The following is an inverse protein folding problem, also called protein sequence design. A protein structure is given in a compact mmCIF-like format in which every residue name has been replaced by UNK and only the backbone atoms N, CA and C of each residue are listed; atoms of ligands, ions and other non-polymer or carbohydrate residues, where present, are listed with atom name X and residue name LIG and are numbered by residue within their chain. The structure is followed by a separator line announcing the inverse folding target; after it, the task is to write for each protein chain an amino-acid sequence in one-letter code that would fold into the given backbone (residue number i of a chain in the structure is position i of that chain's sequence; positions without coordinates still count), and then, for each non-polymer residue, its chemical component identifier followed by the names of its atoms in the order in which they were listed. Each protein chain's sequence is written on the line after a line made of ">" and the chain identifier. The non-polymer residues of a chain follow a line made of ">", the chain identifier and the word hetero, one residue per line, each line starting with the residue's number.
data_IF_217397964442
#
_entry.id   IF_217397964442
#
_cell.length_a   1.000
_cell.length_b   1.000
_cell.length_c   1.000
_cell.angle_alpha   90.00
_cell.angle_beta   90.00
_cell.angle_gamma   90.00
#
_symmetry.space_group_name_H-M   'P 1'
#
loop_
_entity.id
_entity.type
_entity.pdbx_description
1 polymer ?
#
# COMPACT_ATOMS: atom_id res chain seq x y z
N UNK A 1 3.51 -30.23 33.02
CA UNK A 1 2.52 -28.68 32.58
C UNK A 1 3.48 -27.81 32.82
N UNK A 2 3.85 -26.99 32.26
CA UNK A 2 4.57 -25.50 32.57
C UNK A 2 3.74 -24.91 33.82
N UNK A 3 3.85 -24.69 35.11
CA UNK A 3 2.75 -23.52 35.69
C UNK A 3 3.42 -22.37 35.45
N UNK A 4 2.45 -21.26 35.12
CA UNK A 4 2.89 -20.29 34.49
C UNK A 4 3.84 -19.23 35.53
N UNK A 5 5.19 -18.70 34.46
CA UNK A 5 5.75 -17.96 35.73
C UNK A 5 5.42 -17.21 36.55
N UNK A 6 4.34 -16.32 36.05
CA UNK A 6 3.85 -15.15 36.68
C UNK A 6 2.79 -15.53 37.96
N UNK A 7 2.45 -14.67 38.77
CA UNK A 7 1.26 -14.92 39.45
C UNK A 7 0.22 -14.34 39.18
N UNK A 8 -0.79 -14.59 39.21
CA UNK A 8 -2.35 -14.43 38.62
C UNK A 8 -2.71 -13.41 39.84
N UNK A 9 -3.91 -12.41 39.28
CA UNK A 9 -4.52 -11.46 40.48
C UNK A 9 -5.40 -12.42 41.51
N UNK A 10 -5.55 -13.55 41.10
CA UNK A 10 -6.58 -14.60 42.17
C UNK A 10 -5.60 -15.33 42.72
N UNK A 11 -4.82 -15.60 42.56
CA UNK A 11 -3.13 -15.84 43.24
C UNK A 11 -3.13 -15.04 44.35
N UNK A 12 -2.44 -13.41 44.05
CA UNK A 12 -2.05 -12.56 44.78
C UNK A 12 -3.28 -12.38 46.06
N UNK A 13 -4.85 -12.38 45.86
CA UNK A 13 -6.04 -12.53 47.07
C UNK A 13 -5.88 -13.77 47.59
N UNK A 14 -5.91 -15.28 47.58
CA UNK A 14 -5.35 -16.37 48.25
C UNK A 14 -4.23 -16.04 48.80
N UNK A 15 -2.64 -15.17 48.69
CA UNK A 15 -1.78 -14.61 49.28
C UNK A 15 -2.09 -13.88 49.99
N UNK A 16 -3.24 -13.04 50.15
CA UNK A 16 -3.39 -11.86 50.97
C UNK A 16 -4.38 -12.76 52.29
N UNK A 17 -5.34 -13.35 51.87
CA UNK A 17 -6.33 -14.29 52.70
C UNK A 17 -5.40 -15.12 53.60
N UNK A 18 -4.35 -16.22 52.85
CA UNK A 18 -3.42 -16.95 53.88
C UNK A 18 -2.42 -16.06 54.93
N UNK A 19 -2.26 -14.99 54.50
CA UNK A 19 -1.13 -14.49 55.39
C UNK A 19 -2.28 -13.52 56.31
N UNK A 20 -2.95 -13.45 56.54
CA UNK A 20 -4.21 -13.20 57.65
C UNK A 20 -4.42 -14.34 58.14
N UNK A 21 -4.77 -15.10 57.54
CA UNK A 21 -4.25 -16.58 58.59
C UNK A 21 -3.04 -17.32 59.26
N UNK A 22 -2.06 -16.22 59.43
CA UNK A 22 -0.80 -16.21 59.71
C UNK A 22 -0.02 -17.44 59.11
N UNK A 23 -0.91 -17.83 57.92
CA UNK A 23 -0.40 -19.41 56.98
C UNK A 23 1.41 -19.38 56.77
N UNK A 24 2.34 -20.36 57.34
CA UNK A 24 3.60 -20.04 56.88
C UNK A 24 4.21 -19.93 55.49
N UNK A 25 4.96 -19.12 54.79
CA UNK A 25 5.29 -19.09 53.74
C UNK A 25 5.37 -20.14 53.20
N UNK A 26 5.87 -21.45 53.60
CA UNK A 26 6.41 -22.21 53.35
C UNK A 26 5.03 -23.11 52.47
N UNK A 27 3.78 -23.12 53.37
CA UNK A 27 2.48 -23.86 53.02
C UNK A 27 2.06 -23.00 52.00
N UNK A 28 1.78 -21.81 51.98
CA UNK A 28 1.51 -20.60 50.73
C UNK A 28 1.99 -21.50 49.62
N UNK A 29 3.40 -21.12 49.91
CA UNK A 29 4.29 -21.95 48.30
C UNK A 29 3.44 -23.52 47.83
N UNK A 30 3.48 -24.53 48.91
CA UNK A 30 2.58 -25.66 48.28
C UNK A 30 1.06 -25.43 48.05
N UNK A 31 0.44 -25.19 48.64
CA UNK A 31 -1.23 -24.17 48.44
C UNK A 31 -1.19 -24.08 46.74
N UNK A 32 -0.61 -22.70 46.62
CA UNK A 32 -0.32 -22.14 45.25
C UNK A 32 0.86 -23.45 44.44
N UNK A 33 1.13 -23.94 44.91
CA UNK A 33 2.55 -24.57 44.40
C UNK A 33 3.75 -23.81 43.22
N UNK A 34 3.95 -23.00 43.94
CA UNK A 34 5.15 -21.99 43.33
C UNK A 34 5.99 -21.97 44.30
N UNK A 35 7.33 -21.40 43.91
CA UNK A 35 8.65 -21.55 44.50
C UNK A 35 8.89 -20.33 45.54
N UNK A 36 9.14 -20.95 46.98
CA UNK A 36 9.19 -20.26 47.85
C UNK A 36 9.55 -18.78 47.78
N UNK A 37 10.59 -18.25 46.88
CA UNK A 37 10.82 -17.42 46.21
C UNK A 37 10.10 -16.31 45.43
N UNK A 38 9.49 -16.97 45.14
CA UNK A 38 8.55 -16.02 44.34
C UNK A 38 7.41 -15.40 45.25
N UNK A 39 6.66 -16.41 46.39
CA UNK A 39 6.24 -15.71 47.74
C UNK A 39 6.82 -14.55 48.08
N UNK A 40 7.76 -14.99 48.33
CA UNK A 40 8.50 -14.05 49.41
C UNK A 40 8.61 -12.28 48.67
N UNK A 41 9.43 -12.63 46.82
CA UNK A 41 9.22 -11.58 46.19
C UNK A 41 7.73 -11.00 45.91
N UNK A 42 6.97 -11.52 45.92
CA UNK A 42 5.25 -10.81 45.74
C UNK A 42 5.04 -9.79 47.06
N UNK A 43 5.41 -10.97 47.66
CA UNK A 43 5.24 -10.24 49.40
C UNK A 43 5.95 -8.67 49.88
N UNK A 44 7.09 -8.79 49.16
CA UNK A 44 7.90 -7.96 49.24
C UNK A 44 7.65 -6.70 48.15
N UNK A 45 6.85 -7.01 47.21
CA UNK A 45 6.25 -6.23 46.35
C UNK A 45 4.89 -5.29 46.92
N UNK A 46 3.99 -6.33 47.21
CA UNK A 46 3.01 -6.02 47.41
C UNK A 46 2.72 -5.16 48.79
N UNK A 47 3.44 -5.52 49.76
CA UNK A 47 3.83 -4.71 51.39
C UNK A 47 3.55 -2.79 51.13
N UNK A 48 2.82 -2.61 51.87
CA UNK A 48 2.20 -0.98 52.30
C UNK A 48 2.62 -0.99 53.65
N UNK A 49 3.02 0.06 53.66
CA UNK A 49 3.25 1.12 54.83
C UNK A 49 1.44 1.13 55.27
N UNK A 50 1.11 1.11 56.51
CA UNK A 50 -0.37 1.94 56.32
C UNK A 50 -0.54 2.36 57.85
N UNK A 51 -1.27 3.39 58.31
CA UNK A 51 -1.97 4.12 59.32
C UNK A 51 -2.48 2.91 59.85
N UNK A 52 -2.14 3.23 61.46
CA UNK A 52 -3.72 2.62 62.44
C UNK A 52 -4.10 3.87 62.70
N UNK A 53 -5.76 3.39 63.71
CA UNK A 53 -6.43 4.21 64.21
C UNK A 53 -5.80 5.21 65.03
N UNK A 54 -4.73 4.84 65.51
CA UNK A 54 -3.69 5.83 66.73
C UNK A 54 -2.55 6.24 65.64
N UNK A 55 -2.51 6.12 64.42
CA UNK A 55 -1.36 6.69 62.97
C UNK A 55 -0.19 5.91 63.89
N UNK A 56 0.24 5.42 64.49
CA UNK A 56 1.13 4.05 64.34
C UNK A 56 1.33 3.67 62.94
N UNK A 57 2.27 3.50 62.14
CA UNK A 57 2.66 2.95 61.27
C UNK A 57 2.94 1.57 61.15
N UNK A 58 1.89 0.64 60.30
CA UNK A 58 2.03 -0.97 60.06
C UNK A 58 2.60 -1.47 58.64
N UNK A 59 3.05 -2.68 58.52
CA UNK A 59 3.15 -2.78 57.57
C UNK A 59 2.07 -3.98 56.98
N UNK A 60 1.25 -4.10 56.21
CA UNK A 60 0.96 -5.17 55.58
C UNK A 60 0.61 -5.26 53.96
N UNK A 61 0.80 -6.25 53.50
CA UNK A 61 0.73 -7.26 52.31
C UNK A 61 -0.73 -6.80 51.60
N UNK A 62 -0.77 -5.88 50.09
CA UNK A 62 -2.11 -5.80 50.03
C UNK A 62 -1.71 -6.57 48.54
N UNK A 63 -3.03 -6.96 48.26
CA UNK A 63 -3.04 -7.73 46.45
C UNK A 63 -3.38 -6.61 45.46
N UNK A 64 -4.11 -5.76 45.77
CA UNK A 64 -4.03 -4.53 44.85
C UNK A 64 -2.90 -3.85 44.62
N UNK A 65 -2.26 -3.63 46.01
CA UNK A 65 -0.90 -2.58 45.41
C UNK A 65 0.22 -3.71 44.89
N UNK A 66 0.21 -5.53 45.13
CA UNK A 66 1.16 -5.81 44.06
C UNK A 66 1.00 -6.02 42.91
N UNK A 67 -0.50 -5.99 42.32
CA UNK A 67 -1.11 -6.17 41.26
C UNK A 67 -0.65 -4.62 40.44
N UNK A 68 -1.06 -3.82 41.07
CA UNK A 68 -0.28 -2.52 40.69
C UNK A 68 0.85 -2.31 40.13
N UNK A 69 1.49 -3.22 40.82
CA UNK A 69 2.98 -2.74 40.79
C UNK A 69 3.40 -3.17 39.49
N UNK A 70 2.89 -4.74 39.50
CA UNK A 70 3.13 -5.83 38.33
C UNK A 70 2.89 -5.42 36.81
N UNK A 71 1.68 -4.31 36.90
CA UNK A 71 0.99 -4.01 36.12
C UNK A 71 1.73 -2.81 35.36
N UNK A 72 2.27 -1.97 36.34
CA UNK A 72 3.23 -0.57 35.81
C UNK A 72 4.18 -1.16 35.51
N UNK A 73 4.91 -2.10 36.38
CA UNK A 73 6.02 -2.74 35.51
C UNK A 73 6.17 -3.68 33.97
N UNK A 74 4.80 -4.17 33.79
CA UNK A 74 4.55 -4.66 33.02
C UNK A 74 4.33 -3.38 31.83
N UNK A 75 3.70 -2.59 32.24
CA UNK A 75 3.43 -1.61 31.14
C UNK A 75 4.77 -0.83 30.82
N UNK A 76 5.65 -0.40 31.32
CA UNK A 76 6.86 0.09 31.48
C UNK A 76 7.70 -0.83 30.84
N UNK A 77 7.42 -2.36 30.46
CA UNK A 77 8.00 -3.25 30.12
C UNK A 77 7.72 -3.18 28.52
N UNK A 78 8.46 -1.73 27.61
CA UNK A 78 8.59 -1.61 26.32
C UNK A 78 9.86 -1.46 25.76
N UNK A 79 9.98 -2.32 24.70
CA UNK A 79 11.32 -1.55 23.63
C UNK A 79 10.95 -0.31 23.24
N UNK A 80 12.03 0.23 23.60
CA UNK A 80 12.26 2.17 23.09
C UNK A 80 11.46 2.20 21.60
N UNK A 81 11.55 3.10 21.02
CA UNK A 81 10.96 2.89 19.70
C UNK A 81 12.16 3.18 19.25
N UNK A 82 12.47 2.39 17.93
CA UNK A 82 13.63 2.43 16.91
C UNK A 82 13.97 4.11 16.20
N UNK A 83 13.20 4.43 15.96
CA UNK A 83 12.97 5.48 15.41
C UNK A 83 14.01 6.56 16.66
N UNK A 84 13.60 5.97 17.98
CA UNK A 84 14.11 7.10 19.18
C UNK A 84 14.25 8.56 18.50
N UNK A 85 14.97 9.36 18.48
CA UNK A 85 14.73 11.33 18.67
C UNK A 85 15.54 11.32 17.14
N UNK A 86 15.55 10.16 16.19
CA UNK A 86 15.62 11.34 14.71
C UNK A 86 14.93 11.79 13.94
N UNK A 87 14.72 13.29 14.63
CA UNK A 87 13.66 13.94 13.87
C UNK A 87 13.85 14.81 12.71
N UNK A 88 15.10 14.11 11.91
CA UNK A 88 15.26 14.49 10.51
C UNK A 88 14.21 13.52 9.63
N UNK A 89 14.93 12.06 10.10
CA UNK A 89 14.26 10.56 9.26
C UNK A 89 12.43 10.92 9.61
N UNK A 90 12.24 11.46 10.62
CA UNK A 90 10.76 11.84 10.47
C UNK A 90 10.05 12.79 9.54
N UNK A 91 11.34 14.05 9.74
CA UNK A 91 10.55 14.80 8.95
C UNK A 91 10.17 14.50 7.12
N UNK A 92 11.41 13.56 7.03
CA UNK A 92 12.16 13.17 5.90
C UNK A 92 10.64 12.28 5.16
N UNK A 93 10.19 11.17 6.21
CA UNK A 93 9.43 10.42 6.06
C UNK A 93 7.97 11.10 5.94
N UNK A 94 7.78 11.97 6.52
CA UNK A 94 6.36 12.81 6.75
C UNK A 94 6.20 13.42 5.30
N UNK A 95 7.49 14.25 5.10
CA UNK A 95 7.56 15.17 3.85
C UNK A 95 7.18 13.88 2.41
N UNK A 96 7.99 12.69 2.29
CA UNK A 96 8.27 12.12 1.18
C UNK A 96 6.51 11.55 1.25
N UNK A 97 5.86 10.56 2.09
CA UNK A 97 4.75 10.22 2.59
C UNK A 97 3.37 11.20 2.11
N UNK A 98 3.54 12.21 2.57
CA UNK A 98 2.23 13.66 2.60
C UNK A 98 2.56 14.07 1.24
N UNK A 99 3.86 14.85 0.87
CA UNK A 99 3.75 15.56 -0.37
C UNK A 99 4.08 14.89 -1.52
N UNK A 100 5.03 13.87 -1.44
CA UNK A 100 5.34 13.11 -2.39
C UNK A 100 4.72 12.19 -2.66
N UNK A 101 3.59 11.64 -1.44
CA UNK A 101 2.36 10.35 -1.81
C UNK A 101 3.70 9.25 -2.29
N UNK A 102 4.64 8.81 -1.68
CA UNK A 102 5.60 7.70 -1.70
C UNK A 102 5.17 7.10 -0.51
N UNK A 103 5.50 5.35 -1.15
CA UNK A 103 4.78 4.08 0.36
C UNK A 103 6.26 4.63 0.82
N UNK A 104 5.53 3.86 2.29
CA UNK A 104 7.25 3.40 3.19
C UNK A 104 8.44 2.92 2.60
N UNK A 105 7.73 1.74 1.41
CA UNK A 105 8.87 0.89 0.61
C UNK A 105 9.43 1.89 -0.19
N UNK A 106 8.86 2.64 -0.81
CA UNK A 106 9.45 3.08 -1.94
C UNK A 106 10.36 4.67 -1.37
N UNK A 107 10.03 5.18 0.10
CA UNK A 107 10.16 5.78 0.36
C UNK A 107 12.23 5.49 1.21
N UNK A 108 12.40 4.38 1.65
CA UNK A 108 13.49 3.54 2.16
C UNK A 108 14.30 3.30 0.90
N UNK A 109 13.92 2.74 -0.34
CA UNK A 109 14.66 2.68 -1.67
C UNK A 109 15.00 4.04 -2.13
N UNK A 110 14.66 5.03 -2.04
CA UNK A 110 14.90 6.28 -1.96
C UNK A 110 16.08 7.01 -1.65
N UNK A 111 16.02 6.38 -0.37
CA UNK A 111 16.82 7.03 0.59
C UNK A 111 18.27 6.16 0.38
N UNK A 112 18.17 4.64 0.25
CA UNK A 112 19.17 3.86 -0.13
C UNK A 112 19.90 4.32 -1.51
N UNK A 113 19.22 4.57 -2.97
CA UNK A 113 18.93 5.08 -3.88
C UNK A 113 20.01 6.28 -4.40
N UNK A 114 19.76 7.27 -3.42
CA UNK A 114 19.72 8.52 -3.21
C UNK A 114 21.34 8.86 -2.07
N UNK A 115 21.86 7.82 -1.47
CA UNK A 115 22.81 7.91 -0.57
C UNK A 115 22.60 8.64 0.69
N UNK A 116 21.02 9.01 0.85
CA UNK A 116 20.74 9.55 2.22
C UNK A 116 21.18 8.73 3.57
N UNK A 117 22.28 9.56 4.44
CA UNK A 117 22.11 8.90 5.56
C UNK A 117 21.28 9.52 6.74
N UNK A 118 20.77 9.10 7.75
CA UNK A 118 20.50 9.24 8.73
C UNK A 118 20.88 8.37 9.96
N UNK A 119 20.63 8.92 11.60
CA UNK A 119 21.29 8.06 12.41
C UNK A 119 20.75 6.70 13.11
N UNK A 120 19.17 7.01 12.38
CA UNK A 120 18.52 5.53 12.90
C UNK A 120 18.20 4.79 11.29
N UNK A 121 18.74 3.62 11.31
CA UNK A 121 18.17 2.28 10.21
C UNK A 121 17.14 1.89 10.20
N UNK A 122 15.72 2.08 9.74
CA UNK A 122 14.87 1.35 10.23
C UNK A 122 13.73 0.37 8.89
N UNK A 123 13.52 -0.63 9.16
CA UNK A 123 12.90 -1.50 7.95
C UNK A 123 11.15 -1.02 7.60
N UNK A 124 10.77 -0.97 6.25
CA UNK A 124 9.10 -0.61 5.83
C UNK A 124 8.39 -1.08 6.74
N UNK A 125 8.42 -2.50 7.75
CA UNK A 125 7.50 -2.91 8.44
C UNK A 125 7.29 -1.83 9.70
N UNK A 126 8.47 -1.55 10.37
CA UNK A 126 8.79 -0.15 11.31
C UNK A 126 7.63 0.81 10.86
N UNK A 127 8.46 1.41 9.64
CA UNK A 127 7.72 2.79 9.66
C UNK A 127 6.15 2.74 9.51
N UNK A 128 5.25 1.24 8.78
CA UNK A 128 3.90 1.09 8.91
C UNK A 128 3.63 0.63 10.49
N UNK A 129 3.54 -0.03 11.18
CA UNK A 129 3.35 0.01 12.29
C UNK A 129 3.41 1.13 13.60
N UNK A 130 4.13 2.18 12.89
CA UNK A 130 4.31 3.41 13.70
C UNK A 130 3.66 4.24 13.37
N UNK A 131 3.57 4.28 11.83
CA UNK A 131 2.07 5.25 11.28
C UNK A 131 0.70 4.27 11.77
N UNK A 132 0.54 3.18 11.76
CA UNK A 132 -0.70 2.46 12.51
C UNK A 132 -0.87 2.57 13.97
N UNK A 133 0.13 2.58 14.73
CA UNK A 133 0.45 3.53 16.09
C UNK A 133 0.07 4.62 16.35
N UNK A 134 0.13 5.48 15.45
CA UNK A 134 -0.16 7.02 15.89
C UNK A 134 1.34 7.66 16.14
N UNK A 135 2.40 6.90 15.88
CA UNK A 135 3.57 7.74 16.91
C UNK A 135 4.04 8.87 15.58
N UNK A 136 3.51 8.84 14.33
CA UNK A 136 3.68 9.93 13.52
C UNK A 136 2.88 11.02 14.05
N UNK A 137 3.59 12.11 13.86
CA UNK A 137 2.37 13.68 14.30
C UNK A 137 1.57 13.79 12.54
N UNK A 138 1.83 14.17 11.64
CA UNK A 138 2.06 14.36 10.95
C UNK A 138 0.87 13.21 9.62
N UNK A 139 2.05 11.75 9.50
CA UNK A 139 1.39 11.10 8.67
C UNK A 139 0.21 9.94 9.36
N UNK A 140 -0.84 10.15 8.39
CA UNK A 140 -1.56 8.98 9.32
C UNK A 140 -1.78 7.80 8.29
N UNK A 141 -2.51 6.99 8.44
CA UNK A 141 -3.18 5.73 7.45
C UNK A 141 -3.80 6.22 6.46
N UNK A 142 -4.21 7.42 6.23
CA UNK A 142 -5.10 8.15 5.16
C UNK A 142 -4.05 8.55 4.02
N UNK A 143 -2.99 8.97 5.15
CA UNK A 143 -1.79 9.20 3.90
C UNK A 143 -1.01 8.09 2.81
N UNK A 144 -1.27 7.21 3.85
CA UNK A 144 -0.38 5.70 3.24
C UNK A 144 -1.34 5.18 1.88
N UNK A 145 -0.31 4.97 0.87
CA UNK A 145 -1.15 4.14 -0.28
C UNK A 145 -1.99 2.87 0.28
N UNK A 146 -2.78 2.63 0.01
CA UNK A 146 -4.17 1.53 -0.41
C UNK A 146 -4.20 1.37 1.49
N UNK A 147 -5.11 2.29 1.94
CA UNK A 147 -5.71 1.47 3.37
C UNK A 147 -6.63 0.75 2.85
N UNK A 148 -5.99 -0.90 3.17
CA UNK A 148 -7.14 -1.91 3.17
C UNK A 148 -8.38 -1.57 3.38
N UNK A 149 -9.45 -0.98 2.45
CA UNK A 149 -11.22 -1.40 2.25
C UNK A 149 -11.47 -2.60 2.65
N UNK A 150 -12.27 -3.33 3.28
CA UNK A 150 -13.25 -4.63 3.30
C UNK A 150 -13.49 -4.51 1.99
N UNK A 151 -13.33 -5.54 0.94
CA UNK A 151 -14.27 -5.60 0.19
C UNK A 151 -15.65 -6.17 0.79
N UNK A 152 -16.72 -5.47 0.47
CA UNK A 152 -18.38 -5.87 0.34
C UNK A 152 -17.94 -6.39 -0.82
N UNK A 153 -18.35 -7.39 -0.83
CA UNK A 153 -19.03 -8.15 -2.08
C UNK A 153 -20.36 -7.68 -2.75
N UNK A 154 -19.60 -6.78 -3.94
CA UNK A 154 -20.71 -6.16 -5.32
C UNK A 154 -21.24 -6.57 -6.09
N UNK A 155 -22.51 -6.95 -5.74
CA UNK A 155 -23.66 -8.19 -7.01
C UNK A 155 -22.97 -7.45 -8.24
N UNK A 156 -22.02 -8.70 -8.60
CA UNK A 156 -21.56 -8.26 -10.51
C UNK A 156 -23.29 -8.28 -11.07
N UNK A 157 -23.58 -6.78 -11.61
CA UNK A 157 -24.36 -7.04 -12.46
C UNK A 157 -23.67 -7.37 -14.25
N UNK A 158 -24.52 -8.44 -14.47
CA UNK A 158 -24.33 -8.94 -16.11
C UNK A 158 -25.01 -7.94 -16.83
N UNK A 159 -23.99 -7.10 -17.38
CA UNK A 159 -24.61 -6.35 -18.89
C UNK A 159 -24.15 -6.98 -19.67
N UNK A 160 -25.39 -7.52 -20.81
CA UNK A 160 -25.42 -8.32 -21.82
C UNK A 160 -24.10 -8.01 -22.55
N UNK A 161 -23.44 -9.13 -23.33
CA UNK A 161 -22.46 -8.45 -24.06
C UNK A 161 -22.88 -7.98 -25.74
N UNK A 162 -22.50 -7.38 -26.17
CA UNK A 162 -22.67 -7.37 -27.73
C UNK A 162 -22.06 -7.99 -28.29
N UNK A 163 -22.41 -9.06 -29.44
CA UNK A 163 -21.33 -10.06 -29.87
C UNK A 163 -20.54 -8.76 -30.86
N UNK A 164 -19.28 -8.55 -30.48
CA UNK A 164 -18.64 -7.87 -31.47
C UNK A 164 -17.33 -9.03 -32.43
N UNK A 165 -17.73 -8.65 -34.04
CA UNK A 165 -16.16 -9.02 -34.49
C UNK A 165 -15.20 -8.70 -33.89
N UNK A 166 -14.08 -8.78 -33.06
CA UNK A 166 -12.89 -8.05 -32.52
C UNK A 166 -11.97 -9.57 -32.46
N UNK A 167 -10.51 -9.34 -32.49
CA UNK A 167 -9.16 -9.42 -32.56
C UNK A 167 -9.03 -10.23 -30.71
N UNK A 168 -9.55 -11.70 -30.62
CA UNK A 168 -9.53 -12.13 -28.97
C UNK A 168 -8.43 -12.03 -28.89
N UNK A 169 -8.19 -11.55 -27.37
CA UNK A 169 -6.85 -12.03 -26.47
C UNK A 169 -6.03 -13.51 -26.90
N UNK A 170 -6.78 -14.69 -26.99
CA UNK A 170 -6.37 -16.00 -27.33
C UNK A 170 -5.77 -16.05 -28.55
N UNK A 171 -5.43 -15.14 -29.59
CA UNK A 171 -5.16 -15.16 -30.60
C UNK A 171 -3.78 -14.04 -30.59
N UNK A 172 -3.65 -13.79 -29.29
CA UNK A 172 -2.01 -13.21 -29.24
C UNK A 172 -1.01 -13.70 -28.71
N UNK A 173 -0.03 -14.04 -29.47
CA UNK A 173 1.47 -14.34 -29.37
C UNK A 173 2.25 -14.80 -28.03
N UNK A 174 1.81 -16.00 -27.45
CA UNK A 174 2.50 -16.68 -26.22
C UNK A 174 3.28 -15.98 -25.39
N UNK A 175 4.50 -15.47 -26.63
CA UNK A 175 5.42 -14.76 -25.84
C UNK A 175 4.91 -13.23 -25.48
N UNK A 176 3.74 -12.60 -25.28
CA UNK A 176 3.77 -11.69 -25.03
C UNK A 176 3.37 -12.11 -23.50
N UNK A 177 2.63 -13.06 -23.11
CA UNK A 177 2.51 -13.45 -21.82
C UNK A 177 3.66 -13.39 -21.01
N UNK A 178 5.32 -13.44 -21.36
CA UNK A 178 6.40 -13.83 -20.55
C UNK A 178 6.60 -12.58 -20.37
N UNK A 179 6.76 -11.12 -20.83
CA UNK A 179 6.68 -9.57 -20.23
C UNK A 179 8.37 -9.71 -21.13
N UNK A 180 8.81 -10.13 -21.94
CA UNK A 180 9.92 -10.02 -22.30
C UNK A 180 10.58 -8.78 -23.18
N UNK A 181 9.27 -8.13 -23.55
CA UNK A 181 9.42 -8.01 -25.11
C UNK A 181 8.89 -6.35 -24.74
N UNK A 182 9.62 -5.41 -25.07
CA UNK A 182 8.53 -3.89 -25.18
C UNK A 182 8.19 -3.47 -26.35
N UNK A 183 6.74 -2.95 -25.95
CA UNK A 183 5.70 -2.55 -27.13
C UNK A 183 4.70 -3.03 -27.20
N UNK A 184 4.60 -3.76 -25.90
CA UNK A 184 3.06 -4.78 -25.58
C UNK A 184 2.39 -3.85 -24.71
N UNK A 185 1.22 -3.04 -24.91
CA UNK A 185 0.39 -2.05 -24.25
C UNK A 185 -0.79 -2.56 -23.90
N UNK A 186 -1.34 -2.18 -22.39
CA UNK A 186 -2.44 -2.29 -21.74
C UNK A 186 -2.81 -1.07 -22.14
N UNK A 187 -4.19 -0.77 -22.81
CA UNK A 187 -4.87 0.28 -22.56
C UNK A 187 -6.16 0.42 -21.37
N UNK A 188 -6.23 1.20 -21.22
CA UNK A 188 -7.72 1.66 -19.82
C UNK A 188 -7.72 3.10 -19.67
N UNK A 189 -9.11 3.43 -19.49
CA UNK A 189 -10.22 4.96 -18.96
C UNK A 189 -10.05 5.13 -17.71
N UNK A 190 -9.28 6.19 -17.44
CA UNK A 190 -10.00 6.87 -15.76
C UNK A 190 -10.66 7.65 -16.25
N UNK A 191 -11.89 7.90 -15.34
CA UNK A 191 -12.89 7.93 -14.99
C UNK A 191 -13.20 9.69 -14.43
N UNK A 192 -13.79 10.44 -14.78
CA UNK A 192 -13.57 11.84 -13.81
C UNK A 192 -15.04 11.21 -12.74
N UNK A 193 -15.38 12.13 -11.81
CA UNK A 193 -16.52 12.53 -10.96
C UNK A 193 -17.62 12.52 -12.23
N UNK A 194 -18.48 12.21 -10.97
CA UNK A 194 -20.08 12.33 -11.91
C UNK A 194 -20.53 14.03 -11.94
N UNK A 195 -20.78 14.13 -13.30
CA UNK A 195 -20.82 15.21 -14.04
C UNK A 195 -20.34 15.80 -15.00
N UNK A 196 -18.85 15.23 -14.82
CA UNK A 196 -17.78 15.81 -15.97
C UNK A 196 -17.20 14.82 -16.70
N UNK A 197 -17.49 14.59 -17.90
CA UNK A 197 -17.48 13.90 -19.25
C UNK A 197 -15.38 13.74 -19.27
N UNK A 198 -14.30 14.79 -18.85
CA UNK A 198 -13.73 14.46 -18.87
C UNK A 198 -13.08 12.68 -18.95
N UNK A 199 -11.82 12.47 -19.10
CA UNK A 199 -11.22 11.21 -18.54
C UNK A 199 -9.98 11.28 -18.97
N UNK A 200 -9.08 9.94 -18.61
CA UNK A 200 -7.90 9.85 -18.88
C UNK A 200 -7.42 8.31 -19.61
N UNK A 201 -7.32 8.31 -20.56
CA UNK A 201 -6.67 7.66 -21.24
C UNK A 201 -5.17 7.18 -21.66
N UNK A 202 -5.15 5.84 -20.25
CA UNK A 202 -3.91 5.30 -19.78
C UNK A 202 -3.23 3.89 -20.33
N UNK A 203 -2.06 4.48 -21.20
CA UNK A 203 -1.16 2.87 -21.92
C UNK A 203 -0.37 2.88 -20.53
N UNK A 204 -0.33 1.57 -20.28
CA UNK A 204 0.76 0.65 -19.59
C UNK A 204 1.74 -0.07 -20.64
N UNK A 205 2.75 0.05 -20.47
CA UNK A 205 3.41 -0.87 -21.53
C UNK A 205 3.96 -2.35 -19.91
N UNK A 206 4.36 -3.34 -20.99
CA UNK A 206 4.22 -4.73 -20.30
C UNK A 206 5.26 -5.27 -19.79
N UNK A 207 6.27 -4.76 -20.22
CA UNK A 207 7.49 -4.83 -19.33
C UNK A 207 7.80 -4.06 -18.62
N UNK A 208 8.08 -2.75 -19.33
CA UNK A 208 8.89 -1.58 -18.34
C UNK A 208 8.06 -1.26 -17.42
N UNK A 209 6.34 -1.29 -17.56
CA UNK A 209 5.54 -0.66 -17.07
C UNK A 209 5.56 0.95 -17.08
N UNK A 210 6.27 1.70 -18.03
CA UNK A 210 5.94 2.87 -18.43
C UNK A 210 4.89 3.28 -18.56
N UNK A 211 4.09 4.12 -18.35
CA UNK A 211 2.60 4.70 -18.22
C UNK A 211 2.86 5.84 -19.08
N UNK A 212 2.05 5.97 -20.42
CA UNK A 212 1.49 7.12 -20.69
C UNK A 212 -0.23 7.51 -20.61
N UNK A 213 0.13 8.63 -20.46
CA UNK A 213 -1.90 9.51 -19.72
C UNK A 213 -1.69 10.69 -20.29
N UNK A 214 -2.80 10.52 -21.53
CA UNK A 214 -3.54 11.35 -21.97
C UNK A 214 -4.94 11.72 -21.08
N UNK A 215 -5.22 12.98 -21.02
CA UNK A 215 -6.16 13.93 -20.80
C UNK A 215 -7.00 13.82 -22.38
N UNK A 216 -8.15 13.50 -22.53
CA UNK A 216 -9.53 13.83 -23.04
C UNK A 216 -10.69 14.22 -22.70
N UNK A 217 -11.50 14.66 -23.42
CA UNK A 217 -12.96 15.73 -22.71
C UNK A 217 -14.10 14.64 -22.75
N UNK A 218 -13.61 13.27 -23.01
CA UNK A 218 -14.91 12.24 -23.04
C UNK A 218 -13.97 11.24 -23.59
N UNK A 219 -15.16 9.81 -22.65
CA UNK A 219 -14.64 8.58 -23.15
C UNK A 219 -15.51 8.24 -24.29
N UNK A 220 -14.88 8.62 -25.55
CA UNK A 220 -14.83 8.41 -26.94
C UNK A 220 -14.21 7.56 -28.15
N UNK A 221 -14.48 6.92 -28.48
CA UNK A 221 -13.56 6.73 -29.83
C UNK A 221 -13.04 7.95 -30.27
N UNK A 222 -13.51 8.63 -31.04
CA UNK A 222 -12.78 10.40 -31.71
C UNK A 222 -12.29 10.72 -30.83
N UNK A 223 -12.01 10.49 -29.53
CA UNK A 223 -11.05 11.17 -28.59
C UNK A 223 -9.55 9.99 -28.57
N UNK A 224 -10.27 8.54 -28.33
CA UNK A 224 -8.87 7.91 -28.53
C UNK A 224 -8.19 8.22 -29.79
N UNK A 225 -8.92 8.27 -30.83
CA UNK A 225 -8.32 7.92 -31.93
C UNK A 225 -7.81 9.30 -32.43
N UNK A 226 -7.89 10.41 -31.68
CA UNK A 226 -7.05 11.73 -32.08
C UNK A 226 -6.01 11.64 -31.23
N UNK A 227 -6.06 11.31 -30.22
CA UNK A 227 -4.14 10.67 -29.58
C UNK A 227 -3.64 9.68 -30.04
N UNK A 228 -4.26 8.72 -30.65
CA UNK A 228 -3.61 7.55 -31.40
C UNK A 228 -2.56 8.41 -32.94
N UNK A 229 -3.28 9.13 -33.29
CA UNK A 229 -3.18 10.06 -34.81
C UNK A 229 -2.21 10.73 -34.22
N UNK A 230 -1.94 11.91 -33.03
CA UNK A 230 -1.00 12.36 -32.40
C UNK A 230 0.00 11.68 -31.83
N UNK A 231 0.45 10.72 -31.51
CA UNK A 231 1.20 9.66 -31.39
C UNK A 231 2.24 9.44 -32.36
N UNK A 232 1.05 8.52 -33.68
CA UNK A 232 2.07 8.44 -34.61
C UNK A 232 2.45 9.78 -35.40
N UNK A 233 2.24 10.60 -35.34
CA UNK A 233 2.86 12.08 -35.81
C UNK A 233 3.87 12.21 -34.87
N UNK A 234 3.78 12.08 -34.08
CA UNK A 234 4.85 12.51 -33.53
C UNK A 234 6.33 11.54 -33.52
N UNK A 235 5.91 9.98 -33.51
CA UNK A 235 6.86 9.43 -33.75
C UNK A 235 7.21 9.41 -34.92
N UNK A 236 6.88 9.30 -36.26
CA UNK A 236 6.45 8.54 -37.50
C UNK A 236 5.91 7.17 -37.67
N UNK A 237 5.84 7.05 -38.75
CA UNK A 237 5.16 5.38 -38.74
C UNK A 237 5.94 4.11 -38.65
N UNK A 238 7.06 4.06 -39.11
CA UNK A 238 7.98 2.93 -38.17
C UNK A 238 8.27 2.81 -36.85
N UNK A 239 8.69 3.85 -36.21
CA UNK A 239 9.21 3.98 -34.88
C UNK A 239 7.60 4.15 -33.71
N UNK A 240 6.65 4.37 -34.31
CA UNK A 240 5.42 3.68 -34.03
C UNK A 240 4.93 2.13 -33.75
N UNK A 241 5.29 1.97 -34.48
CA UNK A 241 5.28 0.17 -34.81
C UNK A 241 6.13 -0.48 -34.41
N UNK A 242 7.42 -0.38 -33.80
CA UNK A 242 8.21 -0.17 -32.86
C UNK A 242 8.01 -0.34 -31.63
N UNK A 243 7.72 0.49 -31.43
CA UNK A 243 6.82 1.35 -30.24
C UNK A 243 5.69 0.67 -29.13
N UNK A 244 4.68 0.82 -30.50
CA UNK A 244 3.27 -0.02 -30.03
C UNK A 244 3.18 -1.24 -31.23
N UNK A 245 3.83 -2.50 -31.21
CA UNK A 245 3.76 -3.63 -31.30
C UNK A 245 2.48 -3.82 -31.19
N UNK A 246 1.56 -3.96 -30.23
CA UNK A 246 -0.06 -4.05 -29.62
C UNK A 246 -0.60 -3.54 -28.85
N UNK A 247 -1.72 -3.27 -28.91
CA UNK A 247 -2.42 -2.77 -27.88
C UNK A 247 -3.49 -3.63 -27.48
N UNK A 248 -3.74 -3.62 -25.98
CA UNK A 248 -4.62 -4.75 -25.10
C UNK A 248 -5.90 -3.87 -24.59
N UNK A 249 -6.51 -4.14 -24.89
CA UNK A 249 -8.15 -3.38 -24.28
C UNK A 249 -9.36 -4.11 -23.78
N UNK A 250 -9.94 -3.87 -23.02
CA UNK A 250 -11.23 -4.39 -23.10
C UNK A 250 -12.35 -4.20 -23.77
N UNK A 251 -13.85 -4.62 -23.69
CA UNK A 251 -14.35 -4.38 -24.53
C UNK A 251 -15.53 -3.45 -24.28
N UNK A 252 -14.73 -1.79 -23.75
CA UNK A 252 -15.59 -0.99 -23.32
C UNK A 252 -15.68 -0.16 -24.53
N UNK A 253 -16.61 0.89 -24.47
CA UNK A 253 -17.14 1.83 -25.38
C UNK A 253 -16.64 2.40 -26.39
N UNK A 254 -16.18 3.40 -25.65
CA UNK A 254 -14.59 3.81 -26.10
C UNK A 254 -13.70 3.25 -26.85
N UNK A 255 -13.46 1.82 -26.93
CA UNK A 255 -12.37 1.07 -27.39
C UNK A 255 -13.12 -0.19 -29.07
N UNK A 256 -14.55 0.36 -29.48
CA UNK A 256 -15.29 -0.94 -30.06
C UNK A 256 -14.70 -0.68 -31.62
N UNK A 257 -14.00 0.44 -31.78
CA UNK A 257 -13.46 1.12 -33.60
C UNK A 257 -11.81 0.19 -33.22
N UNK A 258 -11.91 -1.26 -33.72
CA UNK A 258 -10.66 -1.79 -33.82
C UNK A 258 -9.94 -1.14 -34.96
N UNK A 259 -10.84 -0.97 -36.47
CA UNK A 259 -9.94 -1.05 -37.43
C UNK A 259 -9.68 0.84 -37.28
N UNK A 260 -10.47 1.77 -36.60
CA UNK A 260 -9.86 3.17 -36.64
C UNK A 260 -8.71 3.06 -35.90
N UNK A 261 -8.39 2.07 -34.61
CA UNK A 261 -6.90 2.17 -33.77
C UNK A 261 -6.05 1.44 -35.03
N UNK A 262 -6.10 0.77 -35.60
CA UNK A 262 -5.19 -0.31 -36.51
C UNK A 262 -4.92 0.62 -37.67
N UNK A 263 -5.72 1.70 -38.16
CA UNK A 263 -5.68 2.20 -39.33
C UNK A 263 -4.24 2.93 -39.20
N UNK A 264 -3.17 3.09 -39.88
CA UNK A 264 -2.48 4.23 -39.77
C UNK A 264 -2.99 5.59 -40.85
N UNK A 265 -2.23 6.86 -40.26
CA UNK A 265 -2.21 8.06 -40.85
C UNK A 265 -1.57 7.93 -42.12
N UNK A 266 -0.59 7.58 -41.93
CA UNK A 266 0.63 7.63 -43.46
C UNK A 266 0.58 6.49 -44.25
N UNK A 267 -0.10 5.22 -43.92
CA UNK A 267 -0.08 4.16 -44.97
C UNK A 267 -1.34 3.40 -44.98
N UNK A 268 -2.28 3.78 -46.10
CA UNK A 268 -3.32 3.03 -45.91
C UNK A 268 -3.34 1.76 -46.20
N UNK A 269 -2.01 0.75 -46.33
CA UNK A 269 -2.27 -0.91 -46.56
C UNK A 269 -1.47 -1.47 -44.94
N UNK A 270 -0.48 -0.67 -44.44
CA UNK A 270 0.18 -1.26 -43.66
C UNK A 270 -0.51 -0.57 -42.17
N UNK A 271 -0.74 -1.60 -41.14
CA UNK A 271 -1.30 -1.09 -39.95
C UNK A 271 -0.17 -0.29 -38.98
N UNK A 272 -1.09 0.28 -38.19
CA UNK A 272 0.06 0.90 -37.21
C UNK A 272 0.41 0.05 -36.05
N UNK A 273 -0.74 -0.72 -35.34
CA UNK A 273 -0.10 -1.32 -34.56
C UNK A 273 -1.64 -2.60 -34.23
N UNK A 274 -1.96 -3.86 -34.22
CA UNK A 274 -2.48 -4.82 -33.99
C UNK A 274 -3.31 -5.02 -32.28
N UNK A 275 -4.46 -4.80 -32.44
CA UNK A 275 -5.59 -5.02 -31.30
C UNK A 275 -6.00 -6.00 -30.91
N UNK A 276 -5.81 -6.25 -29.60
CA UNK A 276 -6.18 -7.03 -28.92
C UNK A 276 -7.73 -7.06 -27.96
N UNK A 277 -8.55 -7.85 -27.72
CA UNK A 277 -9.57 -7.67 -26.63
C UNK A 277 -9.85 -8.52 -26.04
N UNK A 278 -9.66 -8.12 -24.11
CA UNK A 278 -10.24 -9.33 -23.29
C UNK A 278 -11.34 -9.85 -23.14
N UNK A 279 -11.43 -10.91 -22.85
CA UNK A 279 -12.41 -11.88 -22.23
C UNK A 279 -13.65 -10.68 -21.82
N UNK A 280 -14.96 -10.31 -21.76
CA UNK A 280 -15.76 -10.00 -21.16
C UNK A 280 -15.89 -10.51 -19.52
N UNK A 281 -15.95 -9.65 -18.75
CA UNK A 281 -16.13 -9.94 -17.34
C UNK A 281 -14.36 -10.74 -16.50
N UNK A 282 -13.29 -10.71 -17.62
CA UNK A 282 -12.00 -10.75 -16.83
C UNK A 282 -10.88 -10.02 -16.88
N UNK A 283 -11.43 -9.27 -15.35
CA UNK A 283 -10.49 -7.58 -15.35
C UNK A 283 -8.77 -8.42 -15.24
N UNK A 284 -8.82 -10.08 -14.90
CA UNK A 284 -7.38 -10.56 -14.34
C UNK A 284 -6.60 -10.12 -15.95
N UNK A 285 -6.83 -10.26 -17.10
CA UNK A 285 -6.22 -10.52 -18.31
C UNK A 285 -5.35 -8.81 -17.96
N UNK A 286 -6.01 -7.92 -17.51
CA UNK A 286 -4.99 -6.59 -18.03
C UNK A 286 -4.98 -6.19 -16.08
N UNK A 287 -3.66 -7.18 -15.70
CA UNK A 287 -3.56 -6.62 -14.04
C UNK A 287 -2.65 -5.95 -13.88
N UNK A 288 -2.11 -5.17 -14.58
CA UNK A 288 -1.19 -4.04 -14.79
C UNK A 288 -1.47 -2.69 -14.43
N UNK A 289 -3.09 -2.52 -15.43
CA UNK A 289 -3.69 -1.25 -15.26
C UNK A 289 -4.29 -1.07 -13.98
N UNK A 290 -4.88 -1.93 -13.11
CA UNK A 290 -5.51 -1.91 -11.71
C UNK A 290 -4.13 -1.16 -10.81
N UNK A 291 -2.87 -2.04 -11.24
CA UNK A 291 -2.11 -0.40 -10.41
C UNK A 291 -1.68 0.20 -10.94
N UNK A 292 -1.59 0.79 -12.07
CA UNK A 292 -1.45 2.12 -12.51
C UNK A 292 -2.46 2.96 -12.40
N UNK A 293 -3.73 2.85 -12.23
CA UNK A 293 -4.69 3.28 -12.22
C UNK A 293 -4.68 3.59 -10.23
N UNK A 294 -4.58 2.69 -9.49
CA UNK A 294 -4.19 2.84 -7.96
C UNK A 294 -2.70 3.82 -7.97
N UNK A 295 -1.83 4.26 -8.57
CA UNK A 295 -1.01 5.81 -8.70
C UNK A 295 -1.61 6.59 -8.76
N UNK A 296 -2.44 6.65 -10.08
CA UNK A 296 -3.08 7.79 -10.77
C UNK A 296 -4.16 8.41 -9.62
N UNK A 297 -5.01 7.26 -8.68
CA UNK A 297 -5.97 7.73 -7.48
C UNK A 297 -4.96 8.27 -6.53
N UNK A 298 -3.74 7.97 -6.62
CA UNK A 298 -3.26 9.05 -5.36
C UNK A 298 -3.26 10.26 -5.49
N UNK A 299 -3.18 10.62 -6.77
CA UNK A 299 -3.04 12.26 -7.15
C UNK A 299 -4.20 12.84 -7.31
N UNK A 300 -5.08 12.30 -8.23
CA UNK A 300 -6.54 12.64 -9.30
C UNK A 300 -7.30 11.49 -8.34
N UNK A 301 -7.77 11.90 -6.36
CA UNK A 301 -8.73 11.09 -6.09
C UNK A 301 -10.43 11.03 -6.88
N UNK A 302 -10.90 9.59 -6.52
CA UNK A 302 -11.99 9.44 -7.06
C UNK A 302 -13.45 10.01 -6.69
N UNK A 303 -13.84 10.63 -7.79
CA UNK A 303 -15.20 11.45 -7.79
C UNK A 303 -14.48 13.03 -7.82
N UNK A 304 -13.21 13.38 -8.12
CA UNK A 304 -12.73 14.98 -8.66
C UNK A 304 -12.47 14.92 -9.65
N UNK A 305 -13.31 15.80 -10.44
CA UNK A 305 -13.35 16.48 -11.76
C UNK A 305 -11.84 16.81 -12.47
N UNK A 306 -12.03 15.89 -13.42
CA UNK A 306 -10.33 15.85 -13.88
C UNK A 306 -10.09 16.90 -14.68
N UNK A 307 -11.52 17.61 -15.44
CA UNK A 307 -11.34 19.00 -16.08
C UNK A 307 -10.16 19.98 -15.33
N UNK A 308 -10.62 19.56 -13.75
CA UNK A 308 -9.69 20.51 -12.99
C UNK A 308 -8.50 20.94 -13.09
N UNK A 309 -7.79 19.53 -13.31
CA UNK A 309 -6.21 19.48 -13.41
C UNK A 309 -5.80 19.95 -14.99
N UNK A 310 -4.58 20.77 -14.73
CA UNK A 310 -4.32 21.43 -16.13
C UNK A 310 -3.29 19.94 -17.25
N UNK A 311 -3.19 19.81 -18.31
CA UNK A 311 -2.77 19.15 -18.85
C UNK A 311 -1.18 18.79 -18.78
N UNK A 312 -0.61 19.98 -17.83
CA UNK A 312 0.92 19.98 -17.58
C UNK A 312 0.98 19.43 -16.08
N UNK A 313 -0.44 19.14 -15.25
CA UNK A 313 -0.65 18.37 -14.14
C UNK A 313 -0.31 16.67 -14.85
N UNK A 314 -0.99 16.89 -15.24
CA UNK A 314 -0.93 15.44 -15.85
C UNK A 314 -0.07 15.20 -16.18
N UNK A 315 0.90 15.38 -17.05
CA UNK A 315 2.30 15.28 -17.83
C UNK A 315 3.47 14.97 -15.82
N UNK A 316 3.35 16.25 -14.56
CA UNK A 316 3.87 15.86 -14.35
C UNK A 316 3.37 14.71 -13.48
N UNK A 317 2.00 13.74 -13.72
CA UNK A 317 1.76 13.12 -12.46
C UNK A 317 2.48 11.89 -13.48
N UNK A 318 2.62 11.92 -14.95
CA UNK A 318 3.11 10.77 -15.45
C UNK A 318 4.76 10.59 -15.42
N UNK A 319 5.48 11.56 -15.38
CA UNK A 319 6.64 11.60 -14.93
C UNK A 319 6.94 10.93 -13.76
N UNK A 320 6.09 11.32 -12.72
CA UNK A 320 6.23 11.14 -11.13
C UNK A 320 5.73 9.47 -11.07
N UNK A 321 4.74 8.91 -11.67
CA UNK A 321 4.46 7.46 -12.09
C UNK A 321 5.59 6.80 -12.60
N UNK A 322 6.60 7.74 -13.91
CA UNK A 322 7.85 6.64 -14.06
C UNK A 322 8.52 6.49 -13.82
N UNK A 323 9.00 7.33 -12.99
CA UNK A 323 9.62 7.62 -11.79
C UNK A 323 9.97 6.96 -10.28
N UNK A 324 8.74 6.77 -9.79
CA UNK A 324 8.64 6.12 -9.14
C UNK A 324 9.08 5.01 -9.16
N UNK A 325 9.41 4.56 -7.79
CA UNK A 325 10.44 3.17 -7.75
C UNK A 325 9.76 2.09 -6.92
N UNK A 326 9.35 1.08 -7.93
CA UNK A 326 8.85 -0.24 -7.80
C UNK A 326 9.70 -1.60 -7.57
N UNK A 327 9.09 -1.94 -6.68
CA UNK A 327 10.07 -3.12 -6.07
C UNK A 327 10.51 -4.53 -7.29
N UNK A 328 8.83 -4.80 -7.91
CA UNK A 328 9.58 -5.58 -8.76
C UNK A 328 10.98 -5.35 -9.74
N UNK A 329 11.20 -4.06 -10.29
CA UNK A 329 12.19 -4.05 -10.94
C UNK A 329 13.69 -3.72 -9.56
N UNK A 330 13.46 -4.51 -8.74
CA UNK A 330 14.45 -4.20 -7.64
C UNK A 330 14.79 -2.77 -6.79
N UNK A 331 13.68 -1.98 -6.97
CA UNK A 331 13.52 -0.66 -7.29
C UNK A 331 14.07 0.34 -7.29
N UNK A 332 14.03 -0.24 -9.00
CA UNK A 332 14.23 0.81 -10.17
C UNK A 332 12.99 1.64 -10.08
N UNK A 333 12.87 3.01 -10.81
CA UNK A 333 11.51 2.71 -11.43
C UNK A 333 11.57 2.51 -13.06
N UNK A 334 10.29 2.79 -13.43
CA UNK A 334 9.71 2.46 -14.87
C UNK A 334 11.27 3.12 -16.33
N UNK A 335 11.91 4.00 -15.62
CA UNK A 335 12.26 4.61 -16.76
C UNK A 335 13.79 4.18 -16.57
N UNK A 336 14.20 4.03 -14.83
CA UNK A 336 16.01 3.60 -15.53
C UNK A 336 15.54 2.15 -15.52
N UNK A 337 14.69 1.25 -15.30
CA UNK A 337 14.61 -0.17 -15.64
C UNK A 337 14.61 0.11 -17.61
N UNK A 338 13.66 0.67 -17.93
CA UNK A 338 13.66 0.79 -19.73
C UNK A 338 14.93 0.93 -20.18
N UNK A 339 15.91 2.51 -19.11
CA UNK A 339 16.75 2.35 -20.04
C UNK A 339 18.28 1.64 -19.67
N UNK A 340 17.98 0.41 -18.81
CA UNK A 340 18.54 -1.06 -18.74
C UNK A 340 18.70 -2.06 -19.65
N UNK A 341 17.57 -1.66 -20.03
CA UNK A 341 16.79 -3.24 -20.75
C UNK A 341 16.72 -2.38 -22.27
N UNK A 342 17.05 -1.55 -22.86
CA UNK A 342 16.81 -0.57 -23.75
C UNK A 342 18.16 -0.60 -24.61
#
# INVERSE_FOLDING_TARGET
>A
MMKNKYLTEHERYQIEVLLKQKTPVKEIAKILGKAKSTIYREIKLGTVEMLDYNLIPYRKYCADAGQRIQDDRSHNKGKDLKIGNDLELIKFIEHMAIEKKYSPVAILAHIKKNHLSFKTNICYKTIYNYVNQGIFLNLTRKDLPMPRKKMDSVKIQKRQSRNHIHTSIETRPKEVYERMTYGHWELDTVESGKGDKTCLFVFTERMTREELIFKADGKNQTCLLKILNRLERQLSSPVFRETFKSITCDNGCEFIDMNGMEKSIYNKVMKRTKVYYCHPYNACERGSNENANKLIRRWIPKGAHISDFTDQYIKDLQEWINNYPRKIFDYLSANEYKALVA
#
